data_IF_709387195023
#
_entry.id   IF_709387195023
#
_cell.length_a   1.000
_cell.length_b   1.000
_cell.length_c   1.000
_cell.angle_alpha   90.00
_cell.angle_beta   90.00
_cell.angle_gamma   90.00
#
_symmetry.space_group_name_H-M   'P 1'
#
loop_
_entity.id
_entity.type
_entity.pdbx_description
1 polymer ?
#
# COMPACT_ATOMS: atom_id res chain seq x y z
N UNK A 1 0.96 22.18 -48.72
CA UNK A 1 1.88 21.07 -49.73
C UNK A 1 2.36 20.11 -48.54
N UNK A 2 1.76 19.20 -48.82
CA UNK A 2 2.06 17.52 -48.36
C UNK A 2 2.32 17.32 -47.21
N UNK A 3 1.30 16.84 -46.29
CA UNK A 3 1.12 15.61 -44.93
C UNK A 3 2.75 14.83 -45.15
N UNK A 4 3.19 14.70 -43.38
CA UNK A 4 3.75 13.63 -43.65
C UNK A 4 2.78 12.76 -42.29
N UNK A 5 2.72 12.10 -42.16
CA UNK A 5 1.29 10.92 -41.79
C UNK A 5 2.28 10.13 -40.96
N UNK A 6 2.89 10.22 -39.97
CA UNK A 6 3.34 8.51 -39.51
C UNK A 6 2.50 7.55 -39.07
N UNK A 7 2.23 6.50 -39.77
CA UNK A 7 1.31 5.54 -39.34
C UNK A 7 2.36 4.41 -37.92
N UNK A 8 1.69 4.50 -37.21
CA UNK A 8 2.11 3.55 -35.53
C UNK A 8 1.54 2.07 -36.25
N UNK A 9 2.16 1.09 -36.15
CA UNK A 9 1.44 -0.04 -36.01
C UNK A 9 1.20 -0.29 -35.36
N UNK A 10 -0.04 -1.11 -35.13
CA UNK A 10 -0.62 -1.50 -33.57
C UNK A 10 -0.21 -3.50 -33.39
N UNK A 11 -0.15 -3.65 -32.63
CA UNK A 11 -0.01 -5.32 -32.29
C UNK A 11 -1.30 -5.79 -32.15
N UNK A 12 -2.11 -6.93 -32.55
CA UNK A 12 -3.51 -7.31 -32.69
C UNK A 12 -2.65 -7.67 -31.33
N UNK A 13 -3.61 -7.53 -30.58
CA UNK A 13 -3.89 -8.60 -29.52
C UNK A 13 -5.11 -10.02 -29.11
N UNK A 14 -4.55 -10.83 -29.36
CA UNK A 14 -5.41 -12.34 -29.70
C UNK A 14 -6.73 -12.28 -28.66
N UNK A 15 -7.40 -13.10 -30.09
CA UNK A 15 -9.05 -13.59 -28.92
C UNK A 15 -8.88 -14.12 -27.90
N UNK A 16 -10.08 -13.87 -26.92
CA UNK A 16 -10.50 -14.77 -25.98
C UNK A 16 -11.17 -16.25 -26.74
N UNK A 17 -10.49 -16.68 -26.01
CA UNK A 17 -11.01 -18.27 -26.06
C UNK A 17 -11.57 -18.55 -24.42
N UNK A 18 -12.56 -18.35 -24.08
CA UNK A 18 -13.54 -18.33 -22.50
C UNK A 18 -13.87 -20.04 -22.85
N UNK A 19 -13.72 -21.02 -22.41
CA UNK A 19 -14.05 -22.51 -21.77
C UNK A 19 -15.40 -22.15 -21.82
N UNK A 20 -16.46 -22.93 -21.84
CA UNK A 20 -17.75 -23.59 -21.76
C UNK A 20 -17.91 -24.67 -20.59
N UNK A 21 -18.11 -24.24 -19.81
CA UNK A 21 -18.04 -25.75 -18.38
C UNK A 21 -19.31 -26.36 -18.41
N UNK A 22 -19.02 -27.32 -18.35
CA UNK A 22 -19.98 -28.16 -18.80
C UNK A 22 -21.33 -28.35 -17.92
N UNK A 23 -22.62 -28.45 -17.60
CA UNK A 23 -23.80 -28.70 -17.17
C UNK A 23 -23.61 -29.97 -16.58
N UNK A 24 -23.71 -29.96 -15.16
CA UNK A 24 -23.86 -31.18 -14.14
C UNK A 24 -25.20 -31.10 -14.13
N UNK A 25 -26.00 -32.66 -14.79
CA UNK A 25 -27.30 -32.87 -14.28
C UNK A 25 -27.18 -33.49 -13.37
N UNK A 26 -28.49 -33.28 -12.64
CA UNK A 26 -28.50 -34.03 -11.48
C UNK A 26 -29.95 -34.26 -11.14
N UNK A 27 -30.61 -35.66 -11.76
CA UNK A 27 -30.91 -36.29 -10.94
C UNK A 27 -32.20 -36.59 -10.40
N UNK A 28 -33.53 -36.75 -10.58
CA UNK A 28 -34.48 -37.07 -10.17
C UNK A 28 -34.53 -37.86 -8.63
N UNK A 29 -34.57 -37.41 -7.48
CA UNK A 29 -35.42 -38.49 -6.73
C UNK A 29 -36.22 -37.91 -5.82
N UNK A 30 -37.43 -38.32 -6.13
CA UNK A 30 -38.37 -38.30 -5.04
C UNK A 30 -38.89 -39.37 -4.40
N UNK A 31 -39.36 -39.34 -2.96
CA UNK A 31 -39.51 -39.65 -1.98
C UNK A 31 -41.20 -39.57 -1.67
N UNK A 32 -41.83 -40.16 -2.20
CA UNK A 32 -43.35 -40.33 -1.56
C UNK A 32 -43.36 -40.45 -0.32
N UNK A 33 -43.44 -39.99 1.08
CA UNK A 33 -43.74 -40.89 2.24
C UNK A 33 -44.33 -39.47 3.35
N UNK A 34 -45.46 -39.54 3.60
CA UNK A 34 -45.83 -38.54 4.05
C UNK A 34 -45.33 -38.67 5.89
N UNK A 35 -45.13 -37.80 6.55
CA UNK A 35 -45.31 -37.22 8.00
C UNK A 35 -44.95 -35.77 8.13
N UNK A 36 -45.71 -35.10 8.91
CA UNK A 36 -45.41 -33.63 9.96
C UNK A 36 -44.49 -33.20 9.05
N UNK A 37 -44.88 -32.08 8.40
CA UNK A 37 -43.50 -31.05 7.73
C UNK A 37 -43.73 -29.83 8.75
N UNK A 38 -44.60 -29.85 9.31
CA UNK A 38 -45.24 -28.29 10.18
C UNK A 38 -44.19 -28.11 11.10
N UNK A 39 -43.45 -28.76 12.11
CA UNK A 39 -43.15 -28.81 13.26
C UNK A 39 -41.36 -28.92 13.04
N UNK A 40 -41.01 -29.43 11.59
CA UNK A 40 -39.46 -28.87 12.17
C UNK A 40 -38.94 -28.36 11.44
N UNK A 41 -39.43 -27.50 10.96
CA UNK A 41 -39.20 -26.22 9.87
C UNK A 41 -39.19 -24.83 11.08
N UNK A 42 -39.91 -24.60 12.08
CA UNK A 42 -39.35 -23.87 13.13
C UNK A 42 -37.91 -24.10 14.25
N UNK A 43 -37.61 -25.42 13.82
CA UNK A 43 -36.64 -25.87 15.11
C UNK A 43 -34.86 -25.59 14.13
N UNK A 44 -34.54 -25.85 12.67
CA UNK A 44 -33.36 -25.24 11.80
C UNK A 44 -33.26 -23.88 11.44
N UNK A 45 -34.50 -23.20 11.92
CA UNK A 45 -34.48 -21.87 11.62
C UNK A 45 -33.82 -21.07 12.62
N UNK A 46 -33.91 -21.37 13.83
CA UNK A 46 -33.16 -21.00 14.89
C UNK A 46 -31.76 -21.06 15.45
N UNK A 47 -31.00 -22.48 14.67
CA UNK A 47 -29.95 -22.97 14.63
C UNK A 47 -29.16 -21.80 13.75
N UNK A 48 -30.01 -22.04 12.38
CA UNK A 48 -28.89 -20.61 11.60
C UNK A 48 -28.71 -19.55 11.86
N UNK A 49 -29.82 -19.05 12.70
CA UNK A 49 -29.29 -17.58 13.35
C UNK A 49 -28.89 -17.56 14.45
N UNK A 50 -28.33 -19.09 15.15
CA UNK A 50 -27.62 -18.99 16.44
C UNK A 50 -26.14 -19.11 15.95
N UNK A 51 -25.80 -19.54 14.63
CA UNK A 51 -24.81 -19.48 13.44
C UNK A 51 -23.86 -18.50 13.38
N UNK A 52 -25.18 -17.29 12.22
CA UNK A 52 -24.84 -16.27 12.20
C UNK A 52 -24.36 -15.40 13.30
N UNK A 53 -25.52 -15.49 14.35
CA UNK A 53 -25.06 -14.87 15.64
C UNK A 53 -23.46 -15.09 15.97
N UNK A 54 -22.79 -15.91 16.10
CA UNK A 54 -21.63 -16.47 16.49
C UNK A 54 -20.57 -16.19 15.48
N UNK A 55 -20.82 -16.36 14.10
CA UNK A 55 -20.04 -16.14 13.02
C UNK A 55 -19.53 -14.18 12.78
N UNK A 56 -20.68 -13.68 13.14
CA UNK A 56 -20.86 -12.40 13.75
C UNK A 56 -19.97 -11.30 14.45
N UNK A 57 -20.28 -12.40 15.89
CA UNK A 57 -19.64 -12.79 17.17
C UNK A 57 -17.86 -12.83 16.90
N UNK A 58 -17.38 -13.87 16.50
CA UNK A 58 -15.90 -14.42 15.77
C UNK A 58 -15.60 -13.13 14.91
N UNK A 59 -16.04 -12.61 13.77
CA UNK A 59 -15.95 -11.89 13.14
C UNK A 59 -15.44 -10.34 13.89
N UNK A 60 -16.40 -9.86 14.36
CA UNK A 60 -16.04 -8.40 15.90
C UNK A 60 -15.19 -8.64 16.83
N UNK A 61 -14.69 -9.88 17.13
CA UNK A 61 -13.51 -10.28 18.10
C UNK A 61 -12.31 -10.24 17.21
N UNK A 62 -12.48 -11.16 16.60
CA UNK A 62 -10.67 -10.97 15.02
C UNK A 62 -10.60 -9.33 14.80
N UNK A 63 -11.45 -8.80 14.82
CA UNK A 63 -11.07 -6.98 14.80
C UNK A 63 -10.93 -6.06 15.72
N UNK A 64 -11.01 -7.03 17.14
CA UNK A 64 -10.74 -5.80 18.15
C UNK A 64 -12.06 -5.83 19.03
N UNK A 65 -13.49 -6.11 18.41
CA UNK A 65 -14.47 -5.37 19.02
C UNK A 65 -14.99 -6.62 20.01
N UNK A 66 -15.74 -5.97 21.36
CA UNK A 66 -16.20 -6.93 22.37
C UNK A 66 -17.58 -6.55 22.51
N UNK A 67 -18.39 -8.12 22.09
CA UNK A 67 -19.81 -7.32 21.68
C UNK A 67 -20.94 -7.36 22.38
N UNK A 68 -20.51 -7.87 23.64
CA UNK A 68 -21.31 -7.05 25.10
C UNK A 68 -22.03 -5.29 24.59
N UNK A 69 -21.21 -4.91 24.42
CA UNK A 69 -21.46 -3.43 24.05
C UNK A 69 -21.22 -2.96 22.40
N UNK A 70 -21.72 -4.12 21.59
CA UNK A 70 -21.34 -3.59 20.25
C UNK A 70 -21.88 -2.29 19.75
N UNK A 71 -21.07 -1.67 19.67
CA UNK A 71 -21.66 -0.04 19.08
C UNK A 71 -21.60 -0.30 17.16
N UNK A 72 -22.79 -1.16 16.87
CA UNK A 72 -22.50 -1.30 15.64
C UNK A 72 -22.02 0.42 14.11
N UNK A 73 -22.79 1.30 14.97
CA UNK A 73 -22.13 2.85 14.15
C UNK A 73 -20.60 2.80 14.60
N UNK A 74 -20.32 2.56 15.38
CA UNK A 74 -18.36 2.76 15.58
C UNK A 74 -17.50 1.93 14.54
N UNK A 75 -18.65 0.32 14.51
CA UNK A 75 -18.04 -0.96 13.76
C UNK A 75 -18.34 -0.28 12.33
N UNK A 76 -19.08 0.67 11.91
CA UNK A 76 -19.09 0.67 10.34
C UNK A 76 -18.07 2.15 10.18
N UNK A 77 -18.26 3.04 10.90
CA UNK A 77 -17.28 4.02 10.64
C UNK A 77 -15.95 3.44 11.15
N UNK A 78 -15.54 2.46 11.80
CA UNK A 78 -13.86 1.82 11.38
C UNK A 78 -14.02 1.04 10.66
N UNK A 79 -14.77 0.34 9.71
CA UNK A 79 -14.53 -0.64 8.38
C UNK A 79 -14.44 0.55 7.77
N UNK A 80 -15.43 1.34 7.13
CA UNK A 80 -15.10 2.60 6.41
C UNK A 80 -14.12 3.29 6.11
N UNK A 81 -13.72 3.50 7.45
CA UNK A 81 -12.20 4.56 7.52
C UNK A 81 -10.81 3.54 7.18
N UNK A 82 -11.14 2.00 7.22
CA UNK A 82 -9.81 1.01 7.04
C UNK A 82 -10.41 0.42 5.75
N UNK A 83 -11.29 0.91 5.03
CA UNK A 83 -11.73 0.18 3.27
C UNK A 83 -10.71 0.41 2.25
N UNK A 84 -9.93 1.21 2.45
CA UNK A 84 -9.13 1.95 1.31
C UNK A 84 -7.52 2.19 2.21
N UNK A 85 -6.28 1.45 2.00
CA UNK A 85 -4.73 1.73 2.08
C UNK A 85 -4.68 3.55 2.37
N UNK A 86 -5.44 4.44 1.51
CA UNK A 86 -5.20 5.61 1.40
C UNK A 86 -6.20 6.39 2.60
N UNK A 87 -7.37 5.68 2.99
CA UNK A 87 -8.28 5.85 4.57
C UNK A 87 -7.29 5.61 5.68
N UNK A 88 -6.89 4.53 5.51
CA UNK A 88 -5.72 4.00 6.82
C UNK A 88 -4.70 5.22 7.11
N UNK A 89 -4.02 5.37 5.94
CA UNK A 89 -3.01 6.58 6.16
C UNK A 89 -3.17 8.01 6.66
N UNK A 90 -4.54 8.19 6.26
CA UNK A 90 -5.07 9.45 7.10
C UNK A 90 -5.29 9.06 8.45
N UNK A 91 -6.14 8.35 8.60
CA UNK A 91 -6.60 7.86 9.94
C UNK A 91 -4.95 7.70 10.83
N UNK A 92 -4.16 7.33 10.70
CA UNK A 92 -2.94 7.22 11.19
C UNK A 92 -2.49 8.67 11.03
N UNK A 93 -2.52 9.75 10.47
CA UNK A 93 -2.26 11.18 9.96
C UNK A 93 -3.09 12.09 11.40
N UNK A 94 -4.38 11.16 12.07
CA UNK A 94 -5.04 11.82 13.01
C UNK A 94 -4.45 11.32 14.17
N UNK A 95 -3.96 10.52 14.52
CA UNK A 95 -3.60 10.48 15.57
C UNK A 95 -2.55 10.75 16.33
N UNK A 96 -3.39 11.52 17.61
CA UNK A 96 -2.67 11.89 18.17
C UNK A 96 -1.15 11.71 19.03
N UNK A 97 -0.67 10.45 19.08
CA UNK A 97 0.22 9.74 18.94
C UNK A 97 1.59 9.54 18.25
N UNK A 98 0.84 10.20 17.08
CA UNK A 98 2.33 10.31 15.64
C UNK A 98 2.41 11.81 16.03
N UNK A 99 3.81 11.49 16.37
CA UNK A 99 4.79 12.86 16.07
C UNK A 99 4.63 13.62 14.82
N UNK A 100 4.51 13.12 13.91
CA UNK A 100 4.28 13.58 12.21
C UNK A 100 2.77 13.60 11.83
N UNK A 101 1.80 13.45 12.96
CA UNK A 101 0.50 13.33 12.70
C UNK A 101 0.27 14.85 12.28
N UNK A 102 -1.01 14.79 11.80
CA UNK A 102 -1.97 16.31 11.59
C UNK A 102 -2.01 17.15 13.12
N UNK A 103 -1.80 18.16 13.27
CA UNK A 103 -1.72 19.31 14.24
C UNK A 103 -1.71 20.44 14.11
N UNK A 104 -2.22 21.13 14.60
CA UNK A 104 -2.47 23.13 14.80
C UNK A 104 -0.89 23.51 13.60
N UNK A 105 -1.00 24.33 13.43
CA UNK A 105 0.29 24.85 12.99
C UNK A 105 1.05 23.95 11.76
N UNK A 106 0.88 22.93 11.91
CA UNK A 106 1.47 22.15 10.55
C UNK A 106 1.48 22.46 9.36
N UNK A 107 2.16 22.46 8.40
CA UNK A 107 2.05 22.78 7.00
C UNK A 107 1.88 21.98 6.26
N UNK A 108 0.75 21.45 5.27
CA UNK A 108 -0.01 20.45 4.69
C UNK A 108 -0.23 20.78 3.19
N UNK A 109 0.27 19.87 2.35
CA UNK A 109 -0.38 19.73 0.75
C UNK A 109 -1.22 18.94 0.46
N UNK A 110 -2.35 19.01 0.05
CA UNK A 110 -3.55 18.27 -0.12
C UNK A 110 -3.62 19.06 -1.50
N UNK A 111 -3.87 17.28 -2.06
CA UNK A 111 -3.90 17.15 -3.85
C UNK A 111 -5.35 16.73 -4.06
N UNK A 112 -6.17 17.27 -4.53
CA UNK A 112 -7.62 17.69 -4.94
C UNK A 112 -7.67 17.06 -6.39
N UNK A 113 -8.76 15.95 -6.75
CA UNK A 113 -9.01 15.63 -8.04
C UNK A 113 -10.32 16.04 -8.41
N UNK A 114 -9.90 17.22 -9.60
CA UNK A 114 -11.07 18.13 -10.03
C UNK A 114 -12.38 17.40 -10.62
N UNK A 115 -11.38 16.67 -12.01
CA UNK A 115 -12.18 15.85 -12.95
C UNK A 115 -12.45 14.43 -13.12
N UNK A 116 -13.82 14.13 -13.02
CA UNK A 116 -14.27 12.57 -12.98
C UNK A 116 -14.21 11.91 -14.14
N UNK A 117 -13.11 12.55 -14.80
CA UNK A 117 -12.96 11.72 -16.65
C UNK A 117 -11.75 10.78 -15.92
N UNK A 118 -11.70 9.71 -16.93
CA UNK A 118 -10.74 8.66 -16.76
C UNK A 118 -9.81 9.14 -16.37
N UNK A 119 -8.91 8.08 -15.83
CA UNK A 119 -7.86 7.94 -14.38
C UNK A 119 -6.59 9.10 -15.34
N UNK A 120 -6.31 8.78 -16.31
CA UNK A 120 -5.20 9.42 -17.40
C UNK A 120 -5.02 10.80 -17.79
N UNK A 121 -7.12 11.68 -17.55
CA UNK A 121 -7.40 12.71 -17.73
C UNK A 121 -7.39 13.54 -16.67
N UNK A 122 -7.00 13.32 -15.25
CA UNK A 122 -7.54 13.78 -13.93
C UNK A 122 -6.64 14.69 -13.63
N UNK A 123 -7.52 15.52 -13.87
CA UNK A 123 -6.94 17.33 -13.45
C UNK A 123 -6.88 17.34 -11.69
N UNK A 124 -5.32 17.89 -11.59
CA UNK A 124 -5.18 17.55 -10.36
C UNK A 124 -4.55 19.37 -9.40
N UNK A 125 -5.49 19.66 -8.54
CA UNK A 125 -5.05 20.71 -8.00
C UNK A 125 -4.60 20.72 -6.70
N UNK A 126 -3.15 21.34 -6.28
CA UNK A 126 -2.86 20.74 -4.72
C UNK A 126 -2.88 22.72 -4.20
N UNK A 127 -3.61 22.61 -2.85
CA UNK A 127 -3.85 23.55 -1.86
C UNK A 127 -2.51 23.03 -1.12
N UNK A 128 -1.78 24.45 -0.54
CA UNK A 128 -0.70 24.37 0.21
C UNK A 128 -1.05 25.30 1.08
N UNK A 129 -0.93 24.58 2.52
CA UNK A 129 -1.29 25.68 3.46
C UNK A 129 -1.11 25.54 5.06
N UNK A 130 -1.32 26.18 5.62
CA UNK A 130 -0.69 26.17 7.13
C UNK A 130 -2.14 25.95 8.05
N UNK A 131 -2.73 24.70 9.05
CA UNK A 131 -3.36 24.38 9.48
C UNK A 131 -3.77 24.69 10.99
N UNK A 132 -4.56 25.97 10.48
CA UNK A 132 -5.44 26.50 11.79
C UNK A 132 -5.98 25.44 12.55
N UNK A 133 -6.81 24.66 12.77
CA UNK A 133 -7.35 23.56 13.27
C UNK A 133 -7.96 22.48 12.90
N UNK A 134 -7.74 21.31 13.74
CA UNK A 134 -7.74 19.72 13.17
C UNK A 134 -9.07 19.45 14.38
N UNK A 135 -10.29 19.02 13.41
CA UNK A 135 -11.92 18.36 14.35
C UNK A 135 -11.67 16.79 13.76
N UNK A 136 -11.79 16.48 14.66
CA UNK A 136 -11.64 14.69 14.80
C UNK A 136 -12.88 14.46 15.04
N UNK A 137 -13.69 13.89 14.46
CA UNK A 137 -14.90 13.69 14.59
C UNK A 137 -14.88 12.01 13.55
N UNK A 138 -14.03 11.16 13.87
CA UNK A 138 -14.15 9.62 12.85
C UNK A 138 -14.02 10.00 11.16
N UNK A 139 -14.88 9.64 10.71
CA UNK A 139 -15.24 9.85 9.29
C UNK A 139 -15.10 10.98 8.65
N UNK A 140 -15.95 12.10 9.79
CA UNK A 140 -16.46 13.79 9.70
C UNK A 140 -15.46 14.17 9.99
N UNK A 141 -14.12 13.44 10.23
CA UNK A 141 -12.71 14.51 10.21
C UNK A 141 -12.46 15.60 9.44
N UNK A 142 -12.33 17.10 9.73
CA UNK A 142 -11.97 18.11 8.66
C UNK A 142 -11.01 18.82 9.22
N UNK A 143 -10.00 19.30 8.46
CA UNK A 143 -9.08 20.52 8.45
C UNK A 143 -9.20 21.91 8.34
N UNK A 144 -9.22 23.05 8.85
CA UNK A 144 -9.32 24.18 8.37
C UNK A 144 -7.75 24.75 8.20
N UNK A 145 -7.77 24.75 6.79
CA UNK A 145 -6.54 25.41 6.67
C UNK A 145 -6.40 26.87 6.25
N UNK A 146 -5.49 27.93 6.23
CA UNK A 146 -5.10 28.61 5.82
C UNK A 146 -4.33 28.52 4.27
N UNK A 147 -4.84 29.05 3.29
CA UNK A 147 -3.71 28.97 2.15
C UNK A 147 -3.86 29.98 1.38
N UNK A 148 -2.40 30.88 1.13
CA UNK A 148 -2.26 31.95 0.36
C UNK A 148 -2.55 31.91 -1.21
N UNK A 149 -3.03 32.25 -2.01
CA UNK A 149 -3.43 32.03 -3.14
C UNK A 149 -2.41 33.30 -4.13
N UNK A 150 -1.79 33.83 -3.69
CA UNK A 150 -0.64 34.79 -4.52
C UNK A 150 -0.46 34.22 -5.55
N UNK A 151 -0.07 33.44 -6.03
CA UNK A 151 0.37 33.03 -7.48
C UNK A 151 -0.89 32.92 -8.72
N UNK A 152 -2.24 32.54 -8.24
CA UNK A 152 -3.22 33.07 -8.90
C UNK A 152 -3.89 34.03 -9.52
N UNK A 153 -3.73 35.64 -8.30
CA UNK A 153 -4.42 36.48 -8.67
C UNK A 153 -3.37 37.58 -9.40
N UNK A 154 -2.34 37.26 -9.36
CA UNK A 154 -0.96 37.87 -9.87
C UNK A 154 -1.09 39.35 -9.80
N UNK A 155 -1.61 40.17 -8.46
CA UNK A 155 -2.14 41.50 -7.90
C UNK A 155 -1.00 41.46 -6.72
N UNK A 156 0.10 40.83 -6.73
CA UNK A 156 0.49 41.29 -5.54
C UNK A 156 0.21 41.37 -4.01
N UNK A 157 -0.97 41.58 -4.15
CA UNK A 157 -1.88 41.97 -2.55
C UNK A 157 -2.05 39.88 -2.66
N UNK A 158 -0.91 39.46 -1.14
CA UNK A 158 -1.77 38.14 -0.52
C UNK A 158 -3.19 37.67 -0.40
N UNK A 159 -3.70 37.09 -1.05
CA UNK A 159 -5.29 36.48 -1.08
C UNK A 159 -5.54 35.57 -0.42
N UNK A 160 -5.84 35.72 1.32
CA UNK A 160 -5.67 34.60 2.22
C UNK A 160 -7.43 33.78 2.33
N UNK A 161 -7.55 32.27 1.64
CA UNK A 161 -8.21 31.99 1.46
C UNK A 161 -8.33 30.89 2.60
N UNK A 162 -9.33 30.79 3.54
CA UNK A 162 -9.72 29.79 4.60
C UNK A 162 -10.55 28.37 3.94
N UNK A 163 -9.78 27.55 3.64
CA UNK A 163 -10.65 26.26 3.49
C UNK A 163 -10.75 24.89 4.27
N UNK A 164 -11.79 24.29 4.11
CA UNK A 164 -12.24 23.22 5.43
C UNK A 164 -12.20 22.01 4.33
N UNK A 165 -11.19 21.05 4.81
CA UNK A 165 -10.71 20.10 3.69
C UNK A 165 -11.16 18.71 4.86
N UNK A 166 -12.40 18.42 4.29
CA UNK A 166 -12.55 17.01 4.68
C UNK A 166 -11.51 15.46 4.39
N UNK A 167 -10.95 15.46 5.53
CA UNK A 167 -9.67 13.84 5.37
C UNK A 167 -10.11 13.39 4.67
N UNK A 168 -11.08 12.70 4.75
CA UNK A 168 -11.75 11.33 4.35
C UNK A 168 -12.69 11.11 3.22
N UNK A 169 -12.25 12.62 2.45
CA UNK A 169 -13.10 13.24 1.19
C UNK A 169 -12.19 12.04 -0.06
N UNK A 170 -12.94 11.24 -0.72
CA UNK A 170 -12.73 10.26 -1.83
C UNK A 170 -11.89 11.16 -3.17
N UNK A 171 -12.50 12.64 -3.23
CA UNK A 171 -11.86 13.54 -3.93
C UNK A 171 -10.61 13.90 -3.89
N UNK A 172 -9.87 14.12 -2.57
CA UNK A 172 -8.22 14.08 -2.12
C UNK A 172 -7.64 12.84 -2.32
N UNK A 173 -7.23 13.31 -3.53
CA UNK A 173 -5.72 11.92 -3.63
C UNK A 173 -5.11 11.87 -2.45
N UNK A 174 -3.95 13.09 -2.55
CA UNK A 174 -3.02 12.75 -1.41
C UNK A 174 -2.87 14.11 -0.41
N UNK A 175 -2.57 13.43 0.75
CA UNK A 175 -2.88 14.39 1.85
C UNK A 175 -1.43 14.43 2.68
N UNK A 176 -0.16 15.31 2.44
CA UNK A 176 0.92 15.28 2.84
C UNK A 176 1.54 16.01 3.98
N UNK A 177 1.86 15.82 5.29
CA UNK A 177 2.12 16.66 6.22
C UNK A 177 3.97 17.08 5.72
N UNK A 178 4.00 18.50 5.11
CA UNK A 178 5.37 18.62 4.95
C UNK A 178 6.19 19.20 5.42
N UNK A 179 5.63 20.18 6.83
CA UNK A 179 6.48 20.54 7.92
C UNK A 179 5.38 20.16 9.53
N UNK A 180 5.60 18.90 10.01
CA UNK A 180 5.05 18.25 11.31
C UNK A 180 5.27 19.63 12.33
N UNK A 181 4.52 19.98 13.05
CA UNK A 181 4.82 21.17 13.83
C UNK A 181 3.33 21.05 15.06
N UNK A 182 3.81 20.79 15.97
CA UNK A 182 2.74 21.00 17.01
C UNK A 182 2.71 22.31 17.97
N UNK A 183 2.05 23.03 17.61
CA UNK A 183 1.31 24.56 18.59
C UNK A 183 0.93 24.00 19.90
N UNK A 184 1.22 25.29 20.71
CA UNK A 184 0.48 25.10 21.97
C UNK A 184 -0.42 25.01 22.62
N UNK A 185 -1.42 26.27 21.50
CA UNK A 185 -2.98 25.71 21.46
C UNK A 185 -3.45 24.47 20.09
N UNK A 186 -4.47 24.27 20.46
CA UNK A 186 -5.32 22.88 19.71
C UNK A 186 -5.80 23.97 18.43
N UNK A 187 -6.16 24.85 18.40
CA UNK A 187 -6.88 25.87 17.56
C UNK A 187 -6.12 27.43 17.16
N UNK A 188 -5.61 27.70 16.16
CA UNK A 188 -5.04 28.86 15.87
C UNK A 188 -5.94 29.72 15.26
N UNK A 189 -7.13 30.85 15.65
CA UNK A 189 -7.77 31.06 14.99
C UNK A 189 -7.34 32.56 15.32
N UNK A 190 -6.51 32.80 15.97
CA UNK A 190 -5.41 33.80 15.94
C UNK A 190 -4.67 34.33 14.98
N UNK A 191 -4.41 33.35 14.01
CA UNK A 191 -3.44 33.45 12.78
C UNK A 191 -4.10 34.25 12.01
N UNK A 192 -5.36 34.67 11.59
CA UNK A 192 -6.32 35.11 10.98
C UNK A 192 -6.00 36.94 11.20
N UNK A 193 -5.89 37.48 12.44
CA UNK A 193 -5.75 38.86 12.47
C UNK A 193 -3.63 38.94 12.79
N UNK A 194 -3.04 38.05 13.07
CA UNK A 194 -1.94 37.83 13.16
C UNK A 194 -0.90 36.97 12.51
N UNK A 195 -0.06 37.87 11.75
CA UNK A 195 1.31 37.30 10.95
C UNK A 195 2.37 37.03 11.89
N UNK A 196 2.64 34.91 12.25
CA UNK A 196 3.58 34.90 13.39
C UNK A 196 4.61 34.48 12.77
N UNK A 197 6.16 34.71 12.54
CA UNK A 197 7.36 34.22 11.63
C UNK A 197 7.07 32.18 11.70
N UNK A 198 6.57 31.87 12.93
CA UNK A 198 6.20 30.65 13.17
C UNK A 198 5.78 29.65 12.14
N UNK A 199 4.95 30.33 11.57
CA UNK A 199 3.59 30.07 10.65
C UNK A 199 3.88 31.20 9.74
N UNK A 200 4.25 30.92 8.51
CA UNK A 200 4.76 31.78 7.61
C UNK A 200 3.29 31.38 6.85
N UNK A 201 3.08 32.71 6.14
CA UNK A 201 2.28 32.82 4.46
C UNK A 201 2.59 32.06 3.63
N UNK A 202 3.69 32.42 3.27
CA UNK A 202 4.27 32.06 1.81
C UNK A 202 5.36 30.81 2.39
N UNK A 203 4.78 29.65 1.69
CA UNK A 203 4.28 28.55 1.77
C UNK A 203 5.68 27.67 1.03
N UNK A 204 6.10 28.66 -0.35
CA UNK A 204 7.25 28.38 -1.42
C UNK A 204 8.53 27.73 -0.45
N UNK A 205 8.80 28.45 0.45
CA UNK A 205 10.33 28.39 0.74
C UNK A 205 10.47 26.45 1.41
N UNK A 206 9.19 26.38 2.07
CA UNK A 206 8.72 25.32 2.55
C UNK A 206 8.60 23.82 1.86
N UNK A 207 8.11 23.95 0.79
CA UNK A 207 8.22 23.41 -0.89
C UNK A 207 9.28 22.77 -1.21
N UNK A 208 10.27 23.61 -1.37
CA UNK A 208 11.42 23.80 -1.91
C UNK A 208 11.65 22.77 -0.57
N UNK A 209 12.39 23.18 0.17
CA UNK A 209 12.99 22.12 1.24
C UNK A 209 12.57 20.85 1.52
N UNK A 210 11.13 21.05 1.07
CA UNK A 210 10.88 19.56 1.09
C UNK A 210 11.27 18.45 -0.15
N UNK A 211 11.26 18.75 -1.08
CA UNK A 211 11.43 18.54 -2.01
C UNK A 211 12.83 17.83 -2.31
N UNK A 212 14.05 18.88 -2.01
CA UNK A 212 15.08 18.51 -1.62
C UNK A 212 15.04 17.54 -0.77
N UNK A 213 14.46 17.30 0.31
CA UNK A 213 14.57 16.31 1.80
C UNK A 213 14.33 14.88 0.64
N UNK A 214 13.06 15.08 -0.26
CA UNK A 214 12.72 13.86 -0.34
C UNK A 214 13.52 13.32 -1.54
N UNK A 215 14.24 13.76 -2.72
CA UNK A 215 15.17 13.83 -3.69
C UNK A 215 16.18 13.22 -2.96
N UNK A 216 16.85 13.64 -1.64
CA UNK A 216 17.91 13.05 -1.01
C UNK A 216 18.17 11.76 -0.51
N UNK A 217 16.67 11.95 -0.13
CA UNK A 217 15.91 10.06 0.28
C UNK A 217 16.30 9.36 -0.83
N UNK A 218 15.74 9.96 -1.95
CA UNK A 218 15.34 8.70 -2.69
C UNK A 218 16.96 8.31 -3.48
N UNK A 219 17.77 9.18 -3.55
CA UNK A 219 19.31 8.67 -4.38
C UNK A 219 19.83 8.04 -3.09
N UNK A 220 19.73 8.52 -1.73
CA UNK A 220 20.50 7.82 -0.56
C UNK A 220 19.56 5.42 -1.13
N UNK A 221 17.98 5.87 -1.02
CA UNK A 221 17.96 4.40 -1.89
C UNK A 221 18.49 3.75 -2.31
N UNK A 222 18.40 4.80 -3.69
CA UNK A 222 19.33 4.13 -5.06
C UNK A 222 20.46 3.56 -4.88
N UNK A 223 21.45 4.63 -4.16
CA UNK A 223 22.55 4.37 -3.86
C UNK A 223 22.91 2.55 -3.26
N UNK A 224 21.94 2.71 -2.26
CA UNK A 224 21.85 1.28 -1.31
C UNK A 224 21.17 0.06 -1.75
N UNK A 225 20.49 0.64 -3.18
CA UNK A 225 20.12 -0.83 -3.89
C UNK A 225 20.89 -1.35 -4.98
N UNK A 226 21.79 -0.26 -5.14
CA UNK A 226 23.32 -0.55 -6.19
C UNK A 226 24.02 -1.27 -5.42
N UNK A 227 24.35 -0.85 -4.02
CA UNK A 227 25.18 -0.99 -3.41
C UNK A 227 24.73 -3.20 -2.97
N UNK A 228 23.60 -3.47 -3.12
CA UNK A 228 22.97 -4.54 -2.59
C UNK A 228 23.41 -5.33 -3.75
N UNK A 229 23.20 -4.97 -5.24
CA UNK A 229 22.84 -5.47 -6.25
C UNK A 229 24.29 -5.91 -6.37
N UNK A 230 25.28 -5.33 -6.15
CA UNK A 230 26.69 -5.10 -6.11
C UNK A 230 27.27 -6.26 -5.52
N UNK A 231 26.85 -6.29 -4.21
CA UNK A 231 27.00 -7.39 -3.45
C UNK A 231 26.53 -9.10 -3.49
N UNK A 232 25.26 -8.87 -4.32
CA UNK A 232 24.59 -10.16 -4.20
C UNK A 232 25.85 -10.30 -5.83
N UNK A 233 25.87 -9.79 -7.07
CA UNK A 233 26.28 -10.07 -7.72
C UNK A 233 28.19 -10.51 -7.05
N UNK A 234 28.79 -9.99 -6.68
CA UNK A 234 29.75 -10.41 -5.77
C UNK A 234 29.60 -12.08 -5.42
N UNK A 235 28.71 -12.41 -4.31
CA UNK A 235 28.21 -13.00 -3.91
C UNK A 235 28.32 -14.78 -4.46
N UNK A 236 27.58 -14.51 -5.86
CA UNK A 236 27.37 -15.04 -6.90
C UNK A 236 28.15 -15.92 -7.06
N UNK A 237 29.04 -14.65 -7.98
CA UNK A 237 30.15 -15.14 -8.19
C UNK A 237 31.31 -16.08 -7.69
N UNK A 238 31.62 -15.56 -6.44
CA UNK A 238 32.24 -16.01 -5.63
C UNK A 238 31.92 -17.67 -5.33
N UNK A 239 30.43 -17.55 -5.67
CA UNK A 239 29.64 -18.99 -5.55
C UNK A 239 30.20 -20.11 -6.67
N UNK A 240 30.09 -19.52 -7.85
CA UNK A 240 30.50 -20.20 -9.04
C UNK A 240 31.69 -20.54 -9.14
N UNK A 241 32.67 -19.43 -8.85
CA UNK A 241 33.90 -19.93 -9.08
C UNK A 241 34.23 -20.82 -7.31
N UNK A 242 33.69 -21.39 -6.30
CA UNK A 242 34.13 -22.57 -5.42
C UNK A 242 33.28 -23.41 -5.98
N UNK A 243 32.65 -23.66 -7.10
CA UNK A 243 31.84 -24.94 -7.43
C UNK A 243 33.04 -25.31 -8.64
N UNK A 244 33.73 -24.55 -9.38
CA UNK A 244 34.59 -24.71 -10.64
C UNK A 244 35.54 -25.08 -9.53
N UNK A 245 36.23 -24.84 -8.63
CA UNK A 245 37.74 -25.48 -7.71
C UNK A 245 36.67 -26.56 -6.82
N UNK A 246 35.77 -27.08 -6.71
CA UNK A 246 35.52 -28.07 -6.03
C UNK A 246 35.65 -29.22 -7.73
N UNK A 247 35.05 -29.05 -8.21
CA UNK A 247 35.03 -30.07 -9.72
C UNK A 247 36.10 -30.45 -10.48
N UNK A 248 36.96 -29.43 -10.06
CA UNK A 248 38.55 -29.31 -10.56
C UNK A 248 38.87 -30.04 -9.23
N UNK A 249 38.89 -30.15 -8.41
CA UNK A 249 39.52 -31.16 -7.11
C UNK A 249 38.81 -32.70 -7.44
N UNK A 250 37.89 -32.84 -7.55
CA UNK A 250 36.96 -34.16 -7.93
C UNK A 250 37.75 -34.85 -8.82
N UNK A 251 37.69 -33.76 -10.15
CA UNK A 251 38.75 -34.41 -11.16
C UNK A 251 39.84 -35.36 -11.11
N UNK A 252 40.67 -34.38 -10.23
CA UNK A 252 41.98 -34.92 -9.86
C UNK A 252 41.91 -36.10 -9.32
N UNK A 253 40.90 -35.98 -7.91
CA UNK A 253 41.19 -37.63 -6.83
C UNK A 253 40.75 -38.57 -7.51
N UNK A 254 39.61 -38.28 -8.58
CA UNK A 254 39.09 -39.63 -9.22
C UNK A 254 40.59 -40.33 -10.54
N UNK A 255 40.72 -39.80 -10.62
CA UNK A 255 42.55 -39.47 -12.21
C UNK A 255 43.44 -40.75 -10.67
N UNK A 256 43.61 -40.15 -9.23
CA UNK A 256 44.31 -40.68 -8.81
C UNK A 256 44.03 -42.16 -8.36
N UNK A 257 42.54 -42.29 -8.08
CA UNK A 257 42.52 -43.80 -7.55
C UNK A 257 42.06 -44.75 -9.13
N UNK A 258 42.25 -44.37 -10.28
CA UNK A 258 42.32 -45.26 -11.50
C UNK A 258 43.66 -45.80 -11.30
N UNK A 259 44.91 -44.92 -10.73
CA UNK A 259 45.83 -45.28 -10.63
C UNK A 259 46.74 -46.89 -9.55
N UNK A 260 45.77 -47.30 -8.52
CA UNK A 260 46.36 -47.86 -7.73
C UNK A 260 45.16 -49.00 -8.06
N UNK A 261 45.40 -50.21 -9.31
CA UNK A 261 44.97 -51.36 -8.99
C UNK A 261 45.94 -52.36 -9.56
N UNK A 262 45.82 -53.40 -8.37
CA UNK A 262 47.50 -54.08 -7.89
C UNK A 262 47.69 -55.10 -8.57
N UNK A 263 49.21 -54.81 -9.30
CA UNK A 263 50.03 -55.86 -9.53
C UNK A 263 50.03 -57.38 -8.76
N UNK A 264 48.80 -58.00 -9.75
CA UNK A 264 48.55 -59.74 -8.78
C UNK A 264 50.20 -60.26 -9.90
N UNK A 265 50.65 -60.71 -9.33
CA UNK A 265 51.79 -61.20 -9.27
C UNK A 265 51.78 -62.72 -9.27
N UNK A 266 51.69 -63.23 -10.96
CA UNK A 266 50.87 -64.89 -10.85
C UNK A 266 52.31 -65.59 -10.69
N UNK A 267 52.78 -66.09 -9.61
CA UNK A 267 53.60 -66.98 -9.57
C UNK A 267 53.38 -68.23 -9.57
N UNK A 268 53.74 -69.00 -11.34
CA UNK A 268 53.50 -70.17 -11.88
C UNK A 268 54.71 -71.23 -11.80
N UNK A 269 54.59 -72.02 -10.27
CA UNK A 269 55.36 -73.09 -10.25
C UNK A 269 55.30 -73.86 -11.22
N UNK A 270 56.00 -74.33 -12.34
CA UNK A 270 55.81 -75.55 -13.03
C UNK A 270 57.22 -76.33 -13.72
N UNK A 271 57.61 -76.68 -12.84
CA UNK A 271 58.80 -77.77 -13.21
C UNK A 271 59.70 -78.16 -14.92
N UNK A 272 60.27 -78.78 -14.70
CA UNK A 272 60.85 -79.51 -15.60
C UNK A 272 62.44 -80.25 -15.03
N UNK A 273 62.44 -81.23 -14.57
CA UNK A 273 63.71 -81.53 -15.28
C UNK A 273 62.91 -82.82 -16.24
#
# INVERSE_FOLDING_TARGET
MFASVRQIARPALGLAALARAPAAAAVVATPLGGATATTIARGISFTRAKARRQDANQYARSRGFDLGSFNMLQFLNHEQMNSTPEMRRRTELLKDSNPKGLSAGAIVSVTYRISKKNDDQASFTTLLGTVLAVRRKQLGSNILMRVDMSDTSGSGDSEIIEVTVPVFSPLITKLEVMRPYRARRSKLYYLRDQDDERFPLDVVPVLRTYQERQAAIQRREQRLAQEREIAQAAELKRAAARQSQVTRVEETMSAEDAVAAPEQEDITDAGKK
#
